data_IF_266943892412
#
_entry.id   IF_266943892412
#
_cell.length_a   1.000
_cell.length_b   1.000
_cell.length_c   1.000
_cell.angle_alpha   90.00
_cell.angle_beta   90.00
_cell.angle_gamma   90.00
#
_symmetry.space_group_name_H-M   'P 1'
#
loop_
_entity.id
_entity.type
_entity.pdbx_description
1 polymer ?
#
# COMPACT_ATOMS: atom_id res chain seq x y z
N UNK A 1 9.93 -3.62 -21.13
CA UNK A 1 8.27 -4.15 -20.86
C UNK A 1 7.23 -2.99 -21.04
N UNK A 2 7.14 -2.39 -22.34
CA UNK A 2 6.08 -1.13 -22.61
C UNK A 2 4.75 -1.69 -22.69
N UNK A 3 4.52 -3.00 -22.69
CA UNK A 3 3.18 -3.31 -23.36
C UNK A 3 2.67 -3.54 -22.15
N UNK A 4 2.04 -2.80 -20.96
CA UNK A 4 1.13 -2.46 -20.38
C UNK A 4 0.06 -1.24 -20.62
N UNK A 5 -0.61 -1.75 -21.78
CA UNK A 5 -1.76 -0.55 -22.16
C UNK A 5 -2.58 -0.46 -20.80
N UNK A 6 -2.44 0.97 -20.69
CA UNK A 6 -3.27 1.34 -19.20
C UNK A 6 -4.74 1.31 -19.68
N UNK A 7 -5.23 0.56 -19.19
CA UNK A 7 -6.64 0.03 -19.11
C UNK A 7 -7.27 1.76 -18.33
N UNK A 8 -7.26 2.75 -18.98
CA UNK A 8 -7.80 3.97 -18.30
C UNK A 8 -9.46 3.76 -18.65
N UNK A 9 -10.27 3.61 -18.12
CA UNK A 9 -11.49 3.78 -17.69
C UNK A 9 -11.87 4.99 -18.96
N UNK A 10 -12.53 4.94 -19.83
CA UNK A 10 -13.02 6.56 -20.61
C UNK A 10 -13.58 7.81 -19.62
N UNK A 11 -13.75 7.58 -18.72
CA UNK A 11 -13.75 8.81 -17.48
C UNK A 11 -12.95 8.60 -16.68
N UNK A 12 -11.62 8.03 -16.52
CA UNK A 12 -10.81 8.00 -15.65
C UNK A 12 -9.45 8.64 -15.27
N UNK A 13 -9.78 10.03 -14.63
CA UNK A 13 -8.34 10.69 -14.86
C UNK A 13 -7.06 9.89 -13.89
N UNK A 14 -5.81 9.79 -14.62
CA UNK A 14 -4.63 8.94 -13.46
C UNK A 14 -3.44 10.09 -13.77
N UNK A 15 -2.68 10.16 -12.56
CA UNK A 15 -1.55 10.65 -12.03
C UNK A 15 -0.26 9.59 -11.90
N UNK A 16 0.81 9.84 -12.80
CA UNK A 16 2.01 8.73 -12.83
C UNK A 16 2.88 10.01 -11.88
N UNK A 17 3.75 9.38 -11.01
CA UNK A 17 4.98 10.21 -10.11
C UNK A 17 5.78 8.91 -10.94
N UNK A 18 7.39 9.61 -10.67
CA UNK A 18 8.71 8.50 -10.32
C UNK A 18 8.93 9.22 -8.98
N UNK A 19 9.20 7.90 -8.44
CA UNK A 19 10.48 8.40 -7.47
C UNK A 19 11.75 8.16 -7.50
N UNK A 20 12.73 9.35 -7.32
CA UNK A 20 14.04 9.60 -7.71
C UNK A 20 14.58 8.60 -7.20
N UNK A 21 15.93 8.28 -7.59
CA UNK A 21 16.95 6.89 -6.80
C UNK A 21 16.66 7.59 -5.67
N UNK A 22 17.47 8.68 -5.66
CA UNK A 22 17.88 9.10 -4.06
C UNK A 22 16.58 9.19 -2.84
N UNK A 23 15.69 9.41 -3.63
CA UNK A 23 14.46 8.91 -2.61
C UNK A 23 13.90 7.33 -2.29
N UNK A 24 14.18 6.93 -3.12
CA UNK A 24 13.86 5.25 -3.17
C UNK A 24 15.19 4.73 -2.34
N UNK A 25 16.30 5.33 -2.10
CA UNK A 25 17.34 4.91 -1.10
C UNK A 25 17.24 5.16 0.24
N UNK A 26 16.16 6.38 0.41
CA UNK A 26 15.64 7.36 1.25
C UNK A 26 15.28 5.92 1.98
N UNK A 27 13.78 5.71 1.02
CA UNK A 27 12.84 4.94 1.69
C UNK A 27 13.45 3.59 2.27
N UNK A 28 14.23 2.87 1.29
CA UNK A 28 15.23 1.85 1.95
C UNK A 28 16.04 1.97 3.01
N UNK A 29 16.06 3.46 3.45
CA UNK A 29 16.81 3.25 4.95
C UNK A 29 15.72 3.37 5.90
N UNK A 30 14.60 4.15 5.38
CA UNK A 30 13.20 4.47 6.54
C UNK A 30 12.55 2.58 6.72
N UNK A 31 13.12 1.94 6.17
CA UNK A 31 12.15 0.75 6.41
C UNK A 31 13.41 -0.14 7.16
N UNK A 32 14.74 0.27 7.21
CA UNK A 32 15.59 -0.82 8.70
C UNK A 32 15.34 0.24 9.37
N UNK A 33 15.57 1.66 9.36
CA UNK A 33 15.37 2.45 11.14
C UNK A 33 13.97 2.02 11.75
N UNK A 34 12.56 2.01 11.11
CA UNK A 34 11.37 1.60 11.71
C UNK A 34 11.12 0.03 11.88
N UNK A 35 12.27 -0.83 11.22
CA UNK A 35 11.85 -2.36 11.64
C UNK A 35 10.26 -2.85 10.32
N UNK A 36 10.30 -2.35 9.33
CA UNK A 36 9.13 -2.02 8.43
C UNK A 36 9.31 -2.35 7.20
N UNK A 37 8.30 -3.11 6.32
CA UNK A 37 8.33 -3.26 5.29
C UNK A 37 8.00 -1.99 4.23
N UNK A 38 8.33 -2.13 3.05
CA UNK A 38 8.76 -1.01 2.40
C UNK A 38 7.18 -1.31 1.65
N UNK A 39 6.10 -2.32 1.57
CA UNK A 39 4.80 -2.12 1.38
C UNK A 39 4.60 -1.22 2.58
N UNK A 40 4.35 -1.30 3.85
CA UNK A 40 4.00 -0.18 4.89
C UNK A 40 4.03 0.75 5.08
N UNK A 41 5.78 1.33 4.28
CA UNK A 41 5.76 2.28 4.08
C UNK A 41 4.67 3.52 3.14
N UNK A 42 5.42 2.69 1.83
CA UNK A 42 4.44 3.48 1.01
C UNK A 42 2.89 3.04 1.17
N UNK A 43 2.10 2.17 1.78
CA UNK A 43 0.84 2.44 1.90
C UNK A 43 0.85 3.53 3.25
N UNK A 44 1.53 3.75 3.96
CA UNK A 44 1.14 4.67 4.83
C UNK A 44 0.76 6.07 4.65
N UNK A 45 2.30 6.21 3.26
CA UNK A 45 2.18 7.53 2.32
C UNK A 45 0.84 7.29 1.58
N UNK A 46 0.56 6.44 0.63
CA UNK A 46 -0.85 6.54 -0.04
C UNK A 46 -1.69 6.46 1.01
N UNK A 47 -2.51 6.40 2.07
CA UNK A 47 -3.27 6.63 3.53
C UNK A 47 -2.74 8.55 3.38
N UNK A 48 -1.95 8.78 3.70
CA UNK A 48 -2.31 10.29 3.81
C UNK A 48 -2.37 11.29 2.74
N UNK A 49 -1.24 10.28 1.64
CA UNK A 49 -1.92 11.27 0.05
C UNK A 49 -3.54 11.34 -0.07
N UNK A 50 -4.43 9.78 0.56
CA UNK A 50 -5.82 10.40 0.48
C UNK A 50 -6.65 11.36 1.39
N UNK A 51 -6.10 11.34 2.02
CA UNK A 51 -6.25 12.58 3.65
C UNK A 51 -6.16 13.58 2.89
N UNK A 52 -5.11 13.85 2.52
CA UNK A 52 -4.95 15.35 1.72
C UNK A 52 -5.81 15.53 0.59
N UNK A 53 -5.85 14.70 -0.27
CA UNK A 53 -6.67 14.84 -1.96
C UNK A 53 -8.24 14.93 -1.75
N UNK A 54 -8.81 13.99 -0.60
CA UNK A 54 -10.24 14.21 0.08
C UNK A 54 -10.73 15.07 1.11
N UNK A 55 -9.99 15.70 1.91
CA UNK A 55 -9.98 16.51 3.05
C UNK A 55 -10.16 15.98 3.95
N UNK A 56 -10.53 14.36 4.21
CA UNK A 56 -11.10 13.92 4.96
C UNK A 56 -10.46 13.21 6.08
N UNK A 57 -10.01 12.72 7.24
CA UNK A 57 -9.45 11.73 8.15
C UNK A 57 -9.46 10.47 8.33
N UNK A 58 -10.83 10.41 8.40
CA UNK A 58 -11.29 9.03 7.99
C UNK A 58 -11.14 8.91 6.74
N UNK A 59 -10.19 7.62 6.45
CA UNK A 59 -10.54 7.12 4.87
C UNK A 59 -10.68 5.47 4.79
N UNK A 60 -10.68 5.11 3.18
CA UNK A 60 -10.88 3.86 3.26
C UNK A 60 -10.33 3.43 2.01
N UNK A 61 -9.54 2.74 1.98
CA UNK A 61 -8.91 2.21 0.96
C UNK A 61 -8.81 0.74 0.77
N UNK A 62 -8.56 0.10 -0.55
CA UNK A 62 -8.16 -1.81 -0.76
C UNK A 62 -6.80 -1.92 -0.26
N UNK A 63 -6.48 -2.80 0.31
CA UNK A 63 -5.20 -3.49 0.21
C UNK A 63 -5.15 -4.79 -0.29
N UNK A 64 -3.69 -5.35 -0.63
CA UNK A 64 -4.24 -6.19 -1.79
C UNK A 64 -3.14 -7.59 -0.80
N UNK A 65 -4.04 -8.21 -0.50
CA UNK A 65 -3.56 -10.09 0.18
C UNK A 65 -3.43 -11.24 -0.67
N UNK A 66 -2.70 -12.00 -0.56
CA UNK A 66 -2.29 -13.39 -1.30
C UNK A 66 -3.23 -14.09 -0.71
N UNK A 67 -3.78 -14.57 -1.28
CA UNK A 67 -5.24 -15.85 -1.18
C UNK A 67 -4.67 -16.87 -1.45
N UNK A 68 -3.26 -17.58 -1.30
CA UNK A 68 -2.76 -18.67 -1.72
C UNK A 68 -2.97 -19.60 -0.29
N UNK A 69 -3.26 -20.87 -0.94
CA UNK A 69 -3.25 -21.74 -0.41
C UNK A 69 -1.91 -22.16 0.46
N UNK A 70 -1.61 -22.44 1.75
CA UNK A 70 -0.58 -22.49 2.19
C UNK A 70 0.08 -24.41 1.86
N UNK A 71 0.14 -24.69 1.12
CA UNK A 71 0.24 -26.23 0.76
C UNK A 71 1.39 -26.33 -0.23
N UNK A 72 1.95 -27.46 -0.21
CA UNK A 72 3.38 -27.92 -1.14
C UNK A 72 2.83 -27.64 -2.99
N UNK A 73 3.61 -26.86 -3.04
CA UNK A 73 3.78 -26.37 -4.48
C UNK A 73 3.06 -25.38 -4.82
N UNK A 74 1.84 -25.01 -4.01
CA UNK A 74 1.07 -23.89 -4.43
C UNK A 74 1.04 -22.74 -5.42
N UNK A 75 2.90 -22.45 -5.32
CA UNK A 75 3.41 -21.63 -6.03
C UNK A 75 3.28 -21.74 -7.71
N UNK A 76 3.10 -23.00 -8.34
CA UNK A 76 2.89 -23.31 -8.94
C UNK A 76 1.37 -23.66 -9.36
N UNK A 77 0.78 -23.11 -8.76
CA UNK A 77 -1.14 -23.30 -9.13
C UNK A 77 -1.33 -22.14 -9.96
N UNK A 78 -1.89 -21.97 -11.03
CA UNK A 78 -2.25 -20.90 -12.35
C UNK A 78 -4.06 -20.71 -11.38
N UNK A 79 -4.67 -18.98 -11.17
CA UNK A 79 -5.44 -18.64 -10.73
C UNK A 79 -5.29 -17.02 -9.96
N UNK A 80 -6.40 -16.45 -10.09
CA UNK A 80 -6.64 -15.21 -9.44
C UNK A 80 -6.50 -15.59 -7.53
N UNK A 81 -5.83 -15.25 -7.51
CA UNK A 81 -5.66 -15.10 -5.97
C UNK A 81 -5.32 -14.39 -5.21
N UNK A 82 -5.50 -12.48 -5.78
CA UNK A 82 -5.25 -11.60 -5.53
C UNK A 82 -6.54 -11.15 -4.44
N UNK A 83 -6.66 -11.28 -3.30
CA UNK A 83 -7.51 -10.97 -2.70
C UNK A 83 -7.22 -8.80 -1.89
N UNK A 84 -8.34 -8.31 -2.44
CA UNK A 84 -8.96 -6.77 -2.34
C UNK A 84 -9.49 -6.55 -0.77
N UNK A 85 -9.06 -6.20 0.05
CA UNK A 85 -9.76 -6.06 1.80
C UNK A 85 -9.83 -4.79 2.26
N UNK A 86 -10.81 -4.15 2.53
CA UNK A 86 -11.27 -2.75 3.01
C UNK A 86 -10.49 -2.57 3.70
N UNK A 87 -9.46 -1.53 3.81
CA UNK A 87 -8.35 -0.55 4.96
C UNK A 87 -9.42 0.38 5.18
N UNK A 88 -9.68 0.56 6.59
CA UNK A 88 -10.52 1.72 7.35
C UNK A 88 -10.18 2.42 8.47
N UNK A 89 -9.40 3.62 7.86
CA UNK A 89 -8.76 4.24 8.68
C UNK A 89 -9.12 5.62 9.32
N UNK A 90 -9.17 5.85 10.61
CA UNK A 90 -8.42 7.66 11.18
C UNK A 90 -7.66 7.72 11.80
N UNK A 91 -6.83 8.64 10.30
CA UNK A 91 -5.69 9.20 10.92
C UNK A 91 -5.61 10.86 11.73
N UNK A 92 -5.53 9.87 12.94
CA UNK A 92 -4.94 10.83 13.72
C UNK A 92 -3.62 11.81 14.32
N UNK A 93 -3.06 10.83 13.57
CA UNK A 93 -1.62 10.70 14.28
C UNK A 93 -0.42 11.94 13.74
N UNK A 94 0.17 12.56 14.94
CA UNK A 94 1.05 13.85 14.75
C UNK A 94 2.48 13.59 13.84
N UNK A 95 2.63 12.81 13.92
CA UNK A 95 4.19 12.21 13.49
C UNK A 95 3.92 10.80 12.34
N UNK A 96 4.71 10.86 11.52
CA UNK A 96 4.62 9.84 10.10
C UNK A 96 5.15 8.31 11.34
N UNK A 97 5.95 8.47 12.14
CA UNK A 97 6.18 7.04 12.68
C UNK A 97 5.13 6.22 13.40
N UNK A 98 4.36 7.37 14.32
CA UNK A 98 2.94 6.76 14.63
C UNK A 98 1.98 6.62 13.89
N UNK A 99 2.37 6.88 12.33
CA UNK A 99 1.01 6.65 11.68
C UNK A 99 1.19 5.35 11.08
N UNK A 100 2.89 4.94 11.03
CA UNK A 100 3.35 3.52 10.37
C UNK A 100 3.24 2.63 11.09
N UNK A 101 3.94 2.63 12.50
CA UNK A 101 2.89 1.98 13.80
C UNK A 101 1.30 1.41 13.44
N UNK A 102 0.38 2.24 13.43
CA UNK A 102 -0.67 2.39 13.46
C UNK A 102 -1.29 1.49 12.35
N UNK A 103 -0.41 1.83 10.83
CA UNK A 103 -0.91 1.24 10.17
C UNK A 103 -0.22 -0.44 9.59
N UNK A 104 1.06 -0.96 10.28
CA UNK A 104 1.50 -1.84 10.82
C UNK A 104 0.35 -2.80 11.56
N UNK A 105 0.13 -1.98 12.37
CA UNK A 105 -0.92 -2.92 13.70
C UNK A 105 -2.17 -3.29 13.25
N UNK A 106 -2.82 -2.19 12.19
CA UNK A 106 -3.85 -2.58 11.94
C UNK A 106 -4.35 -3.48 10.71
N UNK A 107 -3.15 -3.67 9.77
CA UNK A 107 -2.35 -4.63 8.73
C UNK A 107 -2.56 -6.08 8.78
N UNK A 108 -2.00 -5.94 9.88
CA UNK A 108 -1.92 -7.28 10.89
C UNK A 108 -3.17 -8.10 11.09
N UNK A 109 -4.23 -6.97 11.65
CA UNK A 109 -5.39 -7.39 12.20
C UNK A 109 -6.38 -7.89 11.22
N UNK A 110 -5.84 -7.74 9.89
CA UNK A 110 -6.69 -8.02 8.23
C UNK A 110 -6.21 -9.24 7.67
N UNK A 111 -5.11 -9.83 8.24
CA UNK A 111 -4.44 -11.13 7.47
C UNK A 111 -5.28 -12.35 8.56
#
# INVERSE_FOLDING_TARGET
>A
DSDVEVISGKDTDYASFSIAPEQALALRKLTNELEESLKTILFTAHIKALTIATGYNQVVTGISFHGRPETLDSEKILGLFVNMLPFAMDVKSSSWRDLVGSVQSMSKDIE
#
